data_IF_227135034184
#
_entry.id   IF_227135034184
#
_cell.length_a   1.000
_cell.length_b   1.000
_cell.length_c   1.000
_cell.angle_alpha   90.00
_cell.angle_beta   90.00
_cell.angle_gamma   90.00
#
_symmetry.space_group_name_H-M   'P 1'
#
loop_
_entity.id
_entity.type
_entity.pdbx_description
1 polymer ?
#
# COMPACT_ATOMS: atom_id res chain seq x y z
N UNK A 1 28.47 4.65 55.06
CA UNK A 1 28.43 3.87 53.50
C UNK A 1 27.26 4.03 53.48
N UNK A 2 26.32 4.22 52.63
CA UNK A 2 25.25 3.04 51.93
C UNK A 2 25.43 3.59 50.13
N UNK A 3 25.68 2.48 49.68
CA UNK A 3 25.28 2.66 48.09
C UNK A 3 24.10 2.15 48.00
N UNK A 4 23.40 3.18 47.56
CA UNK A 4 21.86 2.91 46.78
C UNK A 4 21.85 2.59 45.38
N UNK A 5 21.84 1.69 45.02
CA UNK A 5 22.05 1.09 43.65
C UNK A 5 20.24 0.66 43.32
N UNK A 6 19.69 2.17 42.94
CA UNK A 6 18.22 2.63 42.38
C UNK A 6 18.73 1.87 40.90
N UNK A 7 19.14 1.32 40.38
CA UNK A 7 19.02 0.01 39.35
C UNK A 7 17.68 0.87 38.41
N UNK A 8 17.62 1.55 37.71
CA UNK A 8 16.73 2.26 36.78
C UNK A 8 15.89 1.06 36.27
N UNK A 9 14.43 0.94 36.60
CA UNK A 9 13.58 0.14 36.17
C UNK A 9 12.80 0.75 34.96
N UNK A 10 14.08 0.84 33.33
CA UNK A 10 12.72 1.18 32.18
C UNK A 10 12.32 -0.56 31.88
N UNK A 11 10.89 -0.03 32.19
CA UNK A 11 9.68 -0.84 32.37
C UNK A 11 9.64 -1.38 31.06
N UNK A 12 8.84 -2.62 31.20
CA UNK A 12 7.85 -3.84 30.21
C UNK A 12 7.64 -2.98 29.63
N UNK A 13 6.86 -1.55 29.37
CA UNK A 13 5.79 -0.33 28.98
C UNK A 13 6.76 0.08 27.48
N UNK A 14 8.07 0.34 27.49
CA UNK A 14 9.11 0.59 26.80
C UNK A 14 9.19 -0.36 25.34
N UNK A 15 9.37 -1.73 25.83
CA UNK A 15 9.24 -2.83 24.74
C UNK A 15 8.18 -2.83 24.35
N UNK A 16 6.81 -2.84 25.11
CA UNK A 16 5.56 -2.05 24.29
C UNK A 16 5.59 -1.40 23.12
N UNK A 17 5.63 -0.09 23.63
CA UNK A 17 6.19 0.72 22.96
C UNK A 17 6.91 0.82 21.14
N UNK A 18 7.52 0.30 21.60
CA UNK A 18 8.82 -0.42 20.63
C UNK A 18 8.21 -1.08 19.30
N UNK A 19 7.36 -2.04 20.24
CA UNK A 19 6.69 -3.26 19.43
C UNK A 19 5.64 -2.66 18.37
N UNK A 20 4.65 -1.32 19.23
CA UNK A 20 3.68 -0.77 18.43
C UNK A 20 4.05 -0.21 17.48
N UNK A 21 5.08 0.52 17.63
CA UNK A 21 5.63 1.69 16.45
C UNK A 21 5.71 1.09 15.68
N UNK A 22 6.39 -0.12 15.44
CA UNK A 22 7.09 -1.07 14.10
C UNK A 22 5.37 -1.54 13.72
N UNK A 23 4.63 -1.95 14.28
CA UNK A 23 3.67 -2.13 13.66
C UNK A 23 2.54 -1.04 13.02
N UNK A 24 2.53 -0.25 13.21
CA UNK A 24 1.90 1.27 12.97
C UNK A 24 2.31 1.60 11.72
N UNK A 25 4.56 1.51 11.84
CA UNK A 25 4.95 1.58 10.11
C UNK A 25 5.01 0.39 9.27
N UNK A 26 4.31 -0.56 9.66
CA UNK A 26 4.22 -1.88 9.15
C UNK A 26 2.95 -1.64 8.34
N UNK A 27 1.81 -1.32 9.14
CA UNK A 27 0.14 -0.95 8.94
C UNK A 27 0.40 0.21 7.70
N UNK A 28 1.10 0.90 8.11
CA UNK A 28 1.06 2.37 6.95
C UNK A 28 1.67 1.97 5.50
N UNK A 29 2.97 0.97 5.32
CA UNK A 29 3.28 0.69 4.09
C UNK A 29 2.12 -0.68 3.25
N UNK A 30 1.45 -1.06 4.07
CA UNK A 30 0.60 -1.87 3.81
C UNK A 30 -1.08 -1.55 3.41
N UNK A 31 -0.92 -0.21 3.92
CA UNK A 31 -2.32 0.47 3.47
C UNK A 31 -1.66 1.37 2.18
N UNK A 32 -0.81 1.82 2.28
CA UNK A 32 -0.26 2.30 0.83
C UNK A 32 -0.44 1.48 -0.13
N UNK A 33 0.38 -0.04 -0.31
CA UNK A 33 0.44 -0.65 -1.11
C UNK A 33 -1.46 -0.93 -1.74
N UNK A 34 -2.34 -1.25 -0.30
CA UNK A 34 -3.30 -1.40 -1.29
C UNK A 34 -3.96 -0.18 -1.72
N UNK A 35 -3.48 0.92 -1.44
CA UNK A 35 -4.36 2.37 -1.98
C UNK A 35 -3.49 1.59 -3.15
N UNK A 36 -2.66 1.73 -3.87
CA UNK A 36 -2.29 1.65 -4.98
C UNK A 36 -2.66 0.50 -6.05
N UNK A 37 -2.87 -0.61 -5.17
CA UNK A 37 -3.52 -1.79 -5.80
C UNK A 37 -5.11 -1.48 -6.23
N UNK A 38 -6.26 -0.56 -5.32
CA UNK A 38 -7.10 -0.02 -5.38
C UNK A 38 -7.16 1.42 -6.43
N UNK A 39 -6.34 1.97 -6.34
CA UNK A 39 -6.32 3.03 -7.64
C UNK A 39 -5.42 2.19 -9.01
N UNK A 40 -5.31 1.15 -8.90
CA UNK A 40 -4.91 0.07 -10.27
C UNK A 40 -6.39 -0.04 -10.76
N UNK A 41 -6.93 -1.23 -10.04
CA UNK A 41 -8.46 -1.41 -9.94
C UNK A 41 -9.70 -0.56 -10.96
N UNK A 42 -9.84 0.55 -9.75
CA UNK A 42 -10.52 1.73 -10.58
C UNK A 42 -9.81 2.24 -11.86
N UNK A 43 -8.92 2.54 -11.89
CA UNK A 43 -8.01 2.97 -13.58
C UNK A 43 -8.34 1.74 -14.48
N UNK A 44 -8.21 0.08 -14.26
CA UNK A 44 -8.35 -0.47 -15.31
C UNK A 44 -9.89 -0.69 -15.59
N UNK A 45 -10.65 -0.55 -14.34
CA UNK A 45 -12.03 -0.26 -14.74
C UNK A 45 -12.98 0.72 -15.52
N UNK A 46 -12.38 1.68 -14.99
CA UNK A 46 -12.53 3.09 -16.06
C UNK A 46 -12.19 2.48 -17.36
N UNK A 47 -10.68 2.12 -18.05
CA UNK A 47 -10.25 1.76 -19.05
C UNK A 47 -10.92 0.71 -20.11
N UNK A 48 -11.64 -0.56 -18.93
CA UNK A 48 -12.38 -1.42 -19.90
C UNK A 48 -13.61 -0.71 -20.22
N UNK A 49 -14.16 0.18 -19.76
CA UNK A 49 -15.38 1.32 -20.13
C UNK A 49 -15.53 2.19 -21.54
N UNK A 50 -13.91 2.67 -21.49
CA UNK A 50 -13.07 3.40 -22.90
C UNK A 50 -14.24 2.74 -23.65
N UNK A 51 -14.97 3.93 -24.56
CA UNK A 51 -15.08 3.30 -26.38
C UNK A 51 -14.06 3.49 -27.24
N UNK A 52 -14.15 3.09 -28.63
CA UNK A 52 -13.04 3.05 -29.34
C UNK A 52 -12.38 4.15 -29.71
N UNK A 53 -13.43 5.57 -30.03
CA UNK A 53 -12.94 6.25 -30.31
C UNK A 53 -12.16 7.56 -29.22
N UNK A 54 -12.65 6.42 -27.60
CA UNK A 54 -11.56 7.59 -26.37
C UNK A 54 -10.30 6.57 -26.21
N UNK A 55 -10.16 5.06 -26.54
CA UNK A 55 -8.98 4.79 -26.93
C UNK A 55 -7.91 5.33 -27.79
N UNK A 56 -8.51 5.40 -29.53
CA UNK A 56 -7.89 6.27 -29.89
C UNK A 56 -7.63 7.68 -29.93
N UNK A 57 -7.75 8.42 -29.07
CA UNK A 57 -7.50 9.30 -28.67
C UNK A 57 -6.59 9.88 -27.94
N UNK A 58 -6.69 8.74 -27.11
CA UNK A 58 -5.71 8.21 -26.05
C UNK A 58 -4.42 7.58 -26.67
N UNK A 59 -4.69 7.38 -27.82
CA UNK A 59 -3.86 6.59 -28.44
C UNK A 59 -2.93 4.83 -27.96
N UNK A 60 -4.18 4.39 -27.63
CA UNK A 60 -4.15 2.95 -27.45
C UNK A 60 -4.88 2.16 -28.41
N UNK A 61 -5.09 1.01 -28.97
CA UNK A 61 -5.84 0.13 -29.30
C UNK A 61 -6.75 -0.71 -28.58
N UNK A 62 -8.08 -1.35 -29.07
CA UNK A 62 -8.69 -1.95 -28.18
C UNK A 62 -7.74 -3.26 -27.77
N UNK A 63 -6.97 -3.86 -28.24
CA UNK A 63 -6.15 -4.88 -27.72
C UNK A 63 -5.62 -4.46 -26.89
N UNK A 64 -4.32 -3.38 -26.44
CA UNK A 64 -3.75 -2.72 -25.35
C UNK A 64 -4.20 -2.49 -24.36
N UNK A 65 -6.03 -1.84 -24.62
CA UNK A 65 -6.37 -1.64 -23.72
C UNK A 65 -7.18 -3.41 -22.72
N UNK A 66 -7.25 -4.13 -23.51
CA UNK A 66 -7.46 -6.08 -23.23
C UNK A 66 -6.70 -6.09 -22.21
N UNK A 67 -5.48 -6.30 -22.90
CA UNK A 67 -4.23 -6.50 -22.35
C UNK A 67 -4.27 -6.17 -20.98
N UNK A 68 -3.82 -4.52 -20.73
CA UNK A 68 -4.47 -3.90 -19.83
C UNK A 68 -5.04 -4.45 -18.19
N UNK A 69 -6.18 -4.07 -19.25
CA UNK A 69 -7.33 -4.47 -17.98
C UNK A 69 -7.42 -6.01 -17.73
N UNK A 70 -6.66 -6.86 -17.82
CA UNK A 70 -6.81 -8.57 -17.94
C UNK A 70 -5.70 -8.61 -17.08
N UNK A 71 -4.69 -7.63 -16.48
CA UNK A 71 -3.81 -7.49 -15.75
C UNK A 71 -4.39 -8.16 -14.39
N UNK A 72 -3.65 -8.58 -13.46
CA UNK A 72 -3.93 -8.75 -12.13
C UNK A 72 -4.09 -7.55 -11.14
N UNK A 73 -4.78 -7.00 -10.13
CA UNK A 73 -4.58 -5.69 -9.50
C UNK A 73 -3.02 -5.81 -8.72
N UNK A 74 -2.33 -6.70 -8.30
CA UNK A 74 -0.91 -6.94 -7.78
C UNK A 74 -0.02 -6.60 -8.86
N UNK A 75 -0.32 -6.82 -9.89
CA UNK A 75 0.77 -7.08 -11.16
C UNK A 75 0.85 -5.63 -11.92
N UNK A 76 2.09 -4.96 -12.11
CA UNK A 76 2.72 -4.08 -12.92
C UNK A 76 2.40 -4.45 -14.44
#
# INVERSE_FOLDING_TARGET
MPVATSGASKSWKSWISAGVSLLVSDMARIAETLAVWQKRSTQRYCLAAFGERLLRDIGLTREQAEMETGKSFWQD
#
